data_IF_556431343039
#
_entry.id   IF_556431343039
#
_cell.length_a   1.000
_cell.length_b   1.000
_cell.length_c   1.000
_cell.angle_alpha   90.00
_cell.angle_beta   90.00
_cell.angle_gamma   90.00
#
_symmetry.space_group_name_H-M   'P 1'
#
loop_
_entity.id
_entity.type
_entity.pdbx_description
1 polymer ?
#
# COMPACT_ATOMS: atom_id res chain seq x y z
N UNK A 1 19.44 -18.11 -16.89
CA UNK A 1 18.45 -19.46 -16.54
C UNK A 1 17.27 -18.26 -16.46
N UNK A 2 16.45 -18.01 -17.47
CA UNK A 2 15.33 -17.08 -17.49
C UNK A 2 14.23 -17.32 -16.64
N UNK A 3 13.49 -17.00 -15.10
CA UNK A 3 12.85 -16.87 -14.57
C UNK A 3 11.42 -17.13 -15.49
N UNK A 4 10.63 -18.40 -15.11
CA UNK A 4 9.33 -18.17 -15.93
C UNK A 4 8.50 -17.93 -15.34
N UNK A 5 7.46 -16.67 -15.71
CA UNK A 5 5.83 -16.78 -14.84
C UNK A 5 5.47 -17.78 -14.44
N UNK A 6 5.04 -18.57 -13.51
CA UNK A 6 4.03 -19.73 -13.20
C UNK A 6 2.80 -19.33 -13.97
N UNK A 7 2.23 -18.66 -14.00
CA UNK A 7 0.86 -18.01 -14.48
C UNK A 7 0.30 -17.92 -16.27
N UNK A 8 1.15 -17.17 -16.67
CA UNK A 8 1.79 -16.50 -17.85
C UNK A 8 2.16 -17.28 -18.99
N UNK A 9 3.35 -18.02 -17.89
CA UNK A 9 4.55 -19.00 -18.92
C UNK A 9 5.63 -17.87 -20.09
N UNK A 10 5.48 -16.51 -19.34
CA UNK A 10 6.62 -15.68 -20.10
C UNK A 10 7.59 -15.30 -19.29
N UNK A 11 8.87 -14.94 -19.81
CA UNK A 11 9.87 -14.61 -19.14
C UNK A 11 9.87 -13.22 -18.11
N UNK A 12 10.31 -13.53 -16.84
CA UNK A 12 10.15 -12.50 -15.60
C UNK A 12 10.25 -10.80 -16.30
N UNK A 13 11.49 -10.66 -17.22
CA UNK A 13 11.50 -9.73 -18.16
C UNK A 13 10.90 -9.02 -19.12
N UNK A 14 9.17 -9.86 -19.12
CA UNK A 14 8.30 -9.27 -19.89
C UNK A 14 6.71 -9.88 -19.34
N UNK A 15 7.29 -10.29 -17.92
CA UNK A 15 5.76 -10.67 -17.43
C UNK A 15 4.91 -9.46 -16.75
N UNK A 16 3.88 -8.66 -17.33
CA UNK A 16 3.08 -8.04 -16.59
C UNK A 16 1.97 -8.62 -15.68
N UNK A 17 2.40 -9.88 -15.63
CA UNK A 17 1.09 -10.15 -14.79
C UNK A 17 1.05 -9.90 -13.15
N UNK A 18 2.19 -9.33 -12.54
CA UNK A 18 2.12 -8.43 -11.25
C UNK A 18 1.66 -7.05 -11.70
N UNK A 19 1.31 -6.34 -12.94
CA UNK A 19 0.61 -4.93 -13.29
C UNK A 19 -0.46 -5.30 -13.33
N UNK A 20 -1.12 -5.93 -13.86
CA UNK A 20 -2.56 -6.26 -13.94
C UNK A 20 -2.89 -6.94 -12.76
N UNK A 21 -2.83 -7.17 -11.79
CA UNK A 21 -3.37 -7.63 -10.18
C UNK A 21 -3.41 -6.37 -9.39
N UNK A 22 -2.35 -5.34 -9.98
CA UNK A 22 -2.37 -4.14 -8.93
C UNK A 22 -4.00 -3.44 -9.50
N UNK A 23 -3.95 -3.17 -10.17
CA UNK A 23 -5.33 -2.61 -11.50
C UNK A 23 -6.54 -2.71 -10.75
N UNK A 24 -7.04 -4.38 -9.97
CA UNK A 24 -8.14 -4.47 -9.43
C UNK A 24 -8.17 -4.44 -8.19
N UNK A 25 -7.10 -3.61 -7.36
CA UNK A 25 -7.20 -3.59 -5.96
C UNK A 25 -7.83 -1.76 -5.74
N UNK A 26 -8.99 -2.08 -4.83
CA UNK A 26 -8.77 -1.17 -4.18
C UNK A 26 -8.33 -0.51 -3.41
N UNK A 27 -7.75 0.24 -2.97
CA UNK A 27 -7.26 0.83 -1.63
C UNK A 27 -7.91 2.36 -1.19
N UNK A 28 -8.07 1.96 0.28
CA UNK A 28 -8.85 3.15 1.00
C UNK A 28 -7.56 3.58 2.06
N UNK A 29 -8.04 4.42 2.23
CA UNK A 29 -6.98 5.82 3.18
C UNK A 29 -8.06 6.66 3.55
N UNK A 30 -7.83 6.38 4.82
CA UNK A 30 -8.79 7.40 5.87
C UNK A 30 -8.53 7.63 7.44
N UNK A 31 -9.02 8.79 7.74
CA UNK A 31 -8.46 9.21 9.37
C UNK A 31 -9.59 8.50 10.17
N UNK A 32 -8.78 7.85 11.39
CA UNK A 32 -9.64 7.37 12.34
C UNK A 32 -8.95 8.46 13.54
N UNK A 33 -9.84 8.68 14.80
CA UNK A 33 -9.37 9.27 16.05
C UNK A 33 -9.45 7.33 16.78
N UNK A 34 -8.29 7.62 17.63
CA UNK A 34 -8.02 6.55 18.24
C UNK A 34 -8.03 7.44 19.84
N UNK A 35 -7.41 6.38 20.68
CA UNK A 35 -7.17 7.10 22.04
C UNK A 35 -6.81 8.07 22.44
N UNK A 36 -7.15 9.12 23.34
CA UNK A 36 -6.73 9.84 24.05
C UNK A 36 -7.19 10.69 22.91
N UNK A 37 -7.77 10.79 21.47
CA UNK A 37 -8.44 11.99 20.61
C UNK A 37 -6.57 12.16 19.34
N UNK A 38 -6.19 10.93 19.95
CA UNK A 38 -4.86 11.22 18.86
C UNK A 38 -5.49 10.53 17.21
N UNK A 39 -5.18 11.11 16.29
CA UNK A 39 -5.12 10.86 15.04
C UNK A 39 -4.61 9.78 13.99
N UNK A 40 -5.40 9.02 13.74
CA UNK A 40 -4.32 7.84 12.86
C UNK A 40 -5.14 7.61 11.44
N UNK A 41 -3.83 7.69 10.36
CA UNK A 41 -4.12 7.28 9.06
C UNK A 41 -4.00 5.60 9.17
N UNK A 42 -5.66 5.37 8.55
CA UNK A 42 -5.72 3.80 8.16
C UNK A 42 -5.76 3.60 6.50
N UNK A 43 -4.65 2.74 6.52
CA UNK A 43 -4.94 2.31 4.72
C UNK A 43 -5.11 0.79 4.71
N UNK A 44 -6.30 0.55 4.01
CA UNK A 44 -6.43 -1.03 3.69
C UNK A 44 -6.96 -1.60 1.98
N UNK A 45 -6.41 -2.69 1.83
CA UNK A 45 -6.49 -3.07 0.63
C UNK A 45 -5.65 -3.00 0.00
N UNK A 46 -4.47 -2.99 0.67
CA UNK A 46 -3.02 -3.78 0.17
C UNK A 46 -2.55 -5.12 0.17
N UNK A 47 -2.87 -6.17 -0.26
CA UNK A 47 -2.62 -7.38 -0.37
C UNK A 47 -0.92 -7.68 0.26
N UNK A 48 -0.82 -8.23 1.50
CA UNK A 48 -0.22 -8.96 2.20
C UNK A 48 1.49 -9.95 0.98
N UNK A 49 0.21 -10.44 0.40
CA UNK A 49 0.99 -11.44 -0.28
C UNK A 49 1.43 -11.13 -1.89
N UNK A 50 1.34 -9.64 -2.00
CA UNK A 50 1.86 -9.55 -3.06
C UNK A 50 2.51 -7.76 -2.99
N UNK A 51 2.54 -7.54 -1.91
CA UNK A 51 2.88 -6.43 -1.42
C UNK A 51 3.55 -6.49 -0.30
N UNK A 52 5.24 -6.11 0.06
CA UNK A 52 6.25 -6.33 0.81
C UNK A 52 5.34 -5.12 2.12
N UNK A 53 4.44 -5.81 2.60
CA UNK A 53 3.47 -4.85 3.91
C UNK A 53 4.63 -4.08 5.06
N UNK A 54 5.71 -5.07 5.20
CA UNK A 54 6.87 -4.53 6.07
C UNK A 54 7.89 -3.80 5.50
N UNK A 55 7.96 -3.81 4.49
CA UNK A 55 9.16 -2.99 3.52
C UNK A 55 8.42 -1.14 3.49
N UNK A 56 6.99 -1.38 3.17
CA UNK A 56 6.04 0.16 3.16
C UNK A 56 5.65 0.69 4.23
N UNK A 57 5.35 -0.50 5.17
CA UNK A 57 5.39 0.57 6.30
C UNK A 57 6.91 1.17 7.15
N UNK A 58 7.83 0.73 6.60
CA UNK A 58 9.06 1.51 7.24
C UNK A 58 9.32 2.33 6.67
N UNK A 59 9.26 2.18 5.26
CA UNK A 59 9.38 3.52 4.48
C UNK A 59 8.32 4.64 5.18
N UNK A 60 7.40 4.33 4.77
CA UNK A 60 5.94 5.24 5.40
C UNK A 60 6.60 6.08 6.75
N UNK A 61 6.80 5.15 7.67
CA UNK A 61 7.14 5.92 9.30
C UNK A 61 8.56 6.30 9.24
N UNK A 62 9.41 6.00 7.88
CA UNK A 62 10.70 6.57 8.04
C UNK A 62 10.26 8.03 7.19
N UNK A 63 9.59 8.10 6.42
CA UNK A 63 9.42 9.35 5.28
C UNK A 63 8.30 10.59 6.51
N UNK A 64 7.44 10.29 6.91
CA UNK A 64 6.59 10.93 7.15
C UNK A 64 7.07 11.01 9.27
N UNK A 65 7.87 10.50 9.50
CA UNK A 65 8.59 11.07 10.64
C UNK A 65 7.42 10.24 11.97
N UNK A 66 6.87 9.11 12.18
CA UNK A 66 5.74 8.50 12.48
C UNK A 66 5.77 7.46 13.18
N UNK A 67 5.27 6.83 14.64
CA UNK A 67 5.34 5.32 14.75
C UNK A 67 4.24 4.78 14.22
N UNK A 68 3.70 3.77 13.03
CA UNK A 68 3.13 2.77 12.73
C UNK A 68 3.24 1.54 12.84
N UNK A 69 2.12 0.72 12.29
CA UNK A 69 1.99 -0.50 12.57
C UNK A 69 1.08 -1.47 11.65
N UNK A 70 1.37 -2.63 10.90
CA UNK A 70 0.38 -3.44 10.23
C UNK A 70 -0.33 -3.77 11.02
N UNK A 71 -1.74 -4.48 11.33
CA UNK A 71 -2.47 -5.41 11.85
C UNK A 71 -3.94 -5.88 11.13
N UNK A 72 -4.21 -7.00 10.94
CA UNK A 72 -5.65 -7.23 10.47
C UNK A 72 -5.72 -6.67 9.40
N UNK A 73 -4.78 -6.69 8.51
CA UNK A 73 -4.65 -6.14 6.85
C UNK A 73 -4.81 -4.98 6.37
N UNK A 74 -4.60 -4.15 7.55
CA UNK A 74 -5.14 -2.44 7.78
C UNK A 74 -3.03 -1.88 7.89
N UNK A 75 -2.58 -1.09 7.52
CA UNK A 75 -1.71 -0.40 7.27
C UNK A 75 -2.09 0.74 8.57
N UNK A 76 -1.71 1.28 9.82
CA UNK A 76 -1.54 2.35 10.76
C UNK A 76 -0.81 3.57 11.59
N UNK A 77 -0.50 4.44 10.74
CA UNK A 77 0.20 5.55 11.33
C UNK A 77 -0.26 6.67 11.80
N UNK A 78 0.46 6.93 12.98
CA UNK A 78 0.49 7.73 13.75
C UNK A 78 0.15 9.68 13.15
N UNK A 79 -0.69 10.35 13.04
CA UNK A 79 -1.12 11.88 12.46
C UNK A 79 -2.23 11.27 11.06
N UNK A 80 -2.19 12.58 10.81
CA UNK A 80 -3.28 12.86 9.17
C UNK A 80 -2.07 13.06 8.63
N UNK A 81 -2.00 12.04 7.43
CA UNK A 81 -0.90 12.03 6.38
C UNK A 81 -1.87 11.56 4.82
N UNK A 82 -3.20 11.56 5.30
CA UNK A 82 -4.18 11.21 3.82
C UNK A 82 -3.30 11.28 2.39
N UNK A 83 -2.84 12.96 2.36
CA UNK A 83 -2.82 12.92 0.84
C UNK A 83 -1.39 12.74 0.82
N UNK A 84 -0.21 12.46 1.64
CA UNK A 84 1.43 12.08 1.62
C UNK A 84 1.03 10.38 1.11
N UNK A 85 0.09 9.74 1.47
CA UNK A 85 0.14 8.38 1.51
C UNK A 85 -0.54 8.08 -0.23
N UNK A 86 -1.62 8.70 -0.67
CA UNK A 86 -2.08 8.95 -1.42
C UNK A 86 -0.75 8.77 -2.50
N UNK A 87 -0.29 10.02 -2.69
CA UNK A 87 1.07 10.19 -3.37
C UNK A 87 2.41 9.64 -3.60
N UNK A 88 2.37 8.74 -1.86
CA UNK A 88 3.44 7.39 -2.04
C UNK A 88 2.64 6.39 -3.06
N UNK A 89 1.18 5.86 -2.60
CA UNK A 89 0.60 4.93 -3.52
C UNK A 89 0.65 5.19 -4.86
N UNK A 90 0.69 6.41 -5.77
CA UNK A 90 0.86 6.25 -7.16
C UNK A 90 2.49 6.26 -7.26
N UNK A 91 3.38 6.76 -6.36
CA UNK A 91 4.72 6.56 -7.05
C UNK A 91 4.61 4.97 -7.08
N UNK A 92 4.28 3.60 -6.48
CA UNK A 92 4.50 2.56 -6.00
C UNK A 92 3.75 2.21 -7.47
N UNK A 93 3.22 2.80 -8.55
CA UNK A 93 2.40 2.21 -9.26
C UNK A 93 1.18 1.46 -8.93
N UNK A 94 0.40 2.22 -8.03
CA UNK A 94 -1.52 1.81 -7.67
C UNK A 94 -1.98 3.11 -8.94
N UNK A 95 -2.62 2.49 -9.36
CA UNK A 95 -3.98 3.28 -9.86
C UNK A 95 -4.62 4.32 -9.33
N UNK A 96 -4.32 5.70 -9.48
CA UNK A 96 -5.30 6.37 -8.66
C UNK A 96 -6.77 6.36 -8.79
N UNK A 97 -7.14 5.77 -9.81
CA UNK A 97 -8.74 5.19 -9.62
C UNK A 97 -9.00 4.33 -8.35
N UNK A 98 -8.10 3.50 -8.63
CA UNK A 98 -7.91 2.93 -7.30
C UNK A 98 -7.78 3.04 -5.93
N UNK A 99 -7.62 4.89 -5.67
CA UNK A 99 -6.83 5.19 -4.44
C UNK A 99 -8.33 5.79 -3.81
N UNK A 100 -8.61 5.56 -3.17
CA UNK A 100 -9.97 6.03 -2.27
C UNK A 100 -9.36 7.01 -0.88
N UNK A 101 -9.78 8.21 -0.17
CA UNK A 101 -9.42 9.30 0.33
C UNK A 101 -10.29 9.78 1.18
N UNK A 102 -10.98 9.42 2.28
CA UNK A 102 -11.53 9.93 3.31
C UNK A 102 -11.11 10.57 4.50
#
# INVERSE_FOLDING_TARGET
>A
MAVICKKCGLPDDLCACGELEKEDTRIIVRLEKRRFSKTTTMIEGIDPKQSDVQSIIKELKSRFACGGTAKDGFIMLQGDHRDDVKGYLLRMGFNEAAIEVQ
#
